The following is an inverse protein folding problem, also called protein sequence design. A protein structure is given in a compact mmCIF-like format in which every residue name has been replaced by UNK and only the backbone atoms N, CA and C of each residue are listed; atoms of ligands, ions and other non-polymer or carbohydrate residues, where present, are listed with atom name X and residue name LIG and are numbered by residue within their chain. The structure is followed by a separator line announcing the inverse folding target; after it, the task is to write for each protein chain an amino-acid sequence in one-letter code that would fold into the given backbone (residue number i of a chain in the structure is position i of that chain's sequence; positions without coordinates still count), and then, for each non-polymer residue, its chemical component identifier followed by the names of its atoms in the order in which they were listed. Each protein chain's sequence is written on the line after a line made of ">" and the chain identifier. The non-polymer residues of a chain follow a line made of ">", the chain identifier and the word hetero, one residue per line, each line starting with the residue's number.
data_IF_417725789378
#
_entry.id   IF_417725789378
#
_cell.length_a   1.000
_cell.length_b   1.000
_cell.length_c   1.000
_cell.angle_alpha   90.00
_cell.angle_beta   90.00
_cell.angle_gamma   90.00
#
_symmetry.space_group_name_H-M   'P 1'
#
loop_
_entity.id
_entity.type
_entity.pdbx_description
1 polymer ?
#
# COMPACT_ATOMS: atom_id res chain seq x y z
N UNK A 1 84.01 -15.77 -13.96
CA UNK A 1 83.64 -16.56 -13.02
C UNK A 1 84.68 -17.27 -12.43
N UNK A 2 85.18 -17.52 -11.45
CA UNK A 2 85.37 -18.94 -10.69
C UNK A 2 84.40 -19.67 -10.48
N UNK A 3 84.58 -20.42 -10.50
CA UNK A 3 83.69 -21.89 -10.16
C UNK A 3 83.01 -21.22 -8.53
N UNK A 4 83.85 -21.40 -7.80
CA UNK A 4 83.44 -20.79 -6.68
C UNK A 4 82.48 -19.31 -6.45
N UNK A 5 82.84 -18.51 -7.74
CA UNK A 5 81.65 -17.56 -7.48
C UNK A 5 80.41 -17.69 -8.05
N UNK A 6 80.52 -19.01 -9.21
CA UNK A 6 79.17 -19.46 -9.31
C UNK A 6 78.66 -20.25 -8.82
N UNK A 7 78.90 -20.75 -7.80
CA UNK A 7 78.56 -21.35 -6.40
C UNK A 7 77.20 -20.81 -5.57
N UNK A 8 78.32 -19.33 -5.17
CA UNK A 8 78.06 -18.73 -4.32
C UNK A 8 76.63 -17.79 -4.89
N UNK A 9 76.73 -17.77 -6.41
CA UNK A 9 75.65 -16.96 -7.10
C UNK A 9 74.29 -18.11 -6.87
N UNK A 10 74.44 -19.60 -7.21
CA UNK A 10 74.00 -20.00 -7.48
C UNK A 10 72.65 -20.50 -6.03
N UNK A 11 73.53 -20.35 -4.95
CA UNK A 11 72.98 -20.65 -3.43
C UNK A 11 71.85 -19.49 -3.28
N UNK A 12 73.00 -17.96 -3.34
CA UNK A 12 71.90 -16.90 -3.31
C UNK A 12 70.38 -16.92 -4.27
N UNK A 13 70.47 -17.58 -5.24
CA UNK A 13 69.69 -17.68 -6.21
C UNK A 13 68.64 -18.69 -5.93
N UNK A 14 68.88 -19.46 -5.37
CA UNK A 14 68.12 -20.59 -4.71
C UNK A 14 67.40 -19.75 -3.77
N UNK A 15 68.36 -19.72 -2.46
CA UNK A 15 67.30 -18.67 -1.20
C UNK A 15 66.39 -18.08 -2.04
N UNK A 16 66.56 -17.12 -2.51
CA UNK A 16 65.65 -15.90 -3.27
C UNK A 16 64.28 -16.91 -3.89
N UNK A 17 64.70 -17.74 -4.68
CA UNK A 17 63.57 -18.70 -5.33
C UNK A 17 62.74 -19.48 -3.79
N UNK A 18 63.27 -19.84 -2.92
CA UNK A 18 62.40 -20.57 -1.86
C UNK A 18 61.65 -19.57 -1.07
N UNK A 19 62.24 -18.09 -0.59
CA UNK A 19 61.25 -17.19 -0.36
C UNK A 19 60.08 -16.60 -1.68
N UNK A 20 60.70 -16.49 -3.01
CA UNK A 20 59.65 -15.94 -3.64
C UNK A 20 58.49 -17.34 -3.59
N UNK A 21 59.07 -18.17 -3.37
CA UNK A 21 57.54 -19.89 -3.88
C UNK A 21 56.82 -19.71 -2.37
N UNK A 22 57.31 -19.45 -1.47
CA UNK A 22 56.87 -19.52 -0.18
C UNK A 22 55.93 -18.14 -0.34
N UNK A 23 56.00 -16.91 -0.14
CA UNK A 23 55.37 -15.66 -0.92
C UNK A 23 54.02 -15.89 -1.72
N UNK A 24 54.31 -16.55 -3.09
CA UNK A 24 53.60 -17.55 -3.84
C UNK A 24 52.52 -18.38 -3.23
N UNK A 25 52.51 -19.20 -2.46
CA UNK A 25 51.51 -20.19 -1.97
C UNK A 25 51.14 -19.51 -0.77
N UNK A 26 51.76 -18.43 -0.29
CA UNK A 26 50.55 -18.05 0.63
C UNK A 26 49.80 -16.85 0.58
N UNK A 27 50.42 -16.07 -1.02
CA UNK A 27 49.10 -15.27 -1.50
C UNK A 27 48.66 -16.16 -2.30
N UNK A 28 48.92 -17.07 -2.94
CA UNK A 28 47.70 -17.91 -3.55
C UNK A 28 46.55 -18.91 -2.11
N UNK A 29 47.41 -19.05 -1.26
CA UNK A 29 46.53 -19.81 -0.29
C UNK A 29 44.86 -18.63 0.36
N UNK A 30 45.67 -16.99 -0.02
CA UNK A 30 45.09 -15.94 0.65
C UNK A 30 43.89 -15.87 -0.72
N UNK A 31 44.23 -15.44 -1.72
CA UNK A 31 42.93 -15.41 -3.00
C UNK A 31 42.50 -16.79 -3.05
N UNK A 32 43.21 -17.86 -3.27
CA UNK A 32 42.55 -19.44 -3.51
C UNK A 32 41.17 -19.52 -2.84
N UNK A 33 41.01 -18.72 -1.83
CA UNK A 33 39.74 -18.48 -1.06
C UNK A 33 38.62 -17.46 -1.22
N UNK A 34 38.03 -17.95 -2.75
CA UNK A 34 37.10 -16.89 -3.02
C UNK A 34 35.82 -17.67 -3.29
N UNK A 35 34.43 -17.31 -2.84
CA UNK A 35 33.45 -17.97 -2.18
C UNK A 35 32.46 -18.62 -3.24
N UNK A 36 33.30 -19.42 -4.37
CA UNK A 36 32.99 -20.02 -5.11
C UNK A 36 33.65 -21.54 -5.07
N UNK A 37 34.37 -21.66 -4.34
CA UNK A 37 35.15 -23.30 -3.81
C UNK A 37 35.19 -23.30 -2.53
N UNK A 38 34.96 -22.61 -2.01
CA UNK A 38 34.90 -22.40 -0.09
C UNK A 38 33.75 -23.18 0.08
N UNK A 39 32.77 -24.04 0.16
CA UNK A 39 31.72 -24.98 1.55
C UNK A 39 31.72 -23.97 2.49
N UNK A 40 32.06 -22.58 2.43
CA UNK A 40 31.50 -21.10 3.46
C UNK A 40 30.04 -21.17 3.66
N UNK A 41 29.20 -21.57 4.48
CA UNK A 41 28.09 -20.83 4.25
C UNK A 41 27.75 -19.39 3.98
N UNK A 42 26.74 -18.74 3.31
CA UNK A 42 26.93 -16.98 2.74
C UNK A 42 26.34 -16.20 3.62
N UNK A 43 26.06 -16.95 5.24
CA UNK A 43 26.16 -15.69 6.28
C UNK A 43 27.67 -15.63 7.21
N UNK A 44 28.23 -15.74 6.52
CA UNK A 44 30.05 -15.48 7.17
C UNK A 44 30.69 -14.78 5.92
N UNK A 45 30.24 -14.35 4.97
CA UNK A 45 30.56 -13.19 4.15
C UNK A 45 30.52 -11.94 4.41
N UNK A 46 30.92 -11.37 5.87
CA UNK A 46 31.20 -10.22 6.21
C UNK A 46 30.08 -8.82 5.73
N UNK A 47 29.44 -8.14 6.59
CA UNK A 47 28.44 -7.13 5.88
C UNK A 47 29.00 -5.83 5.68
N UNK A 48 29.42 -6.34 4.51
CA UNK A 48 29.95 -5.07 3.33
C UNK A 48 29.81 -5.26 2.21
N UNK A 49 29.17 -6.12 1.52
CA UNK A 49 28.47 -6.27 0.32
C UNK A 49 27.01 -6.83 0.35
N UNK A 50 26.27 -6.04 0.59
CA UNK A 50 24.90 -5.95 0.04
C UNK A 50 24.40 -4.86 0.22
N UNK A 51 24.50 -3.83 0.85
CA UNK A 51 23.77 -2.33 1.01
C UNK A 51 23.50 -1.68 -0.69
N UNK A 52 24.49 -2.14 -1.66
CA UNK A 52 24.15 -1.02 -2.97
C UNK A 52 23.29 -1.47 -3.64
N UNK A 53 23.21 -3.36 -3.62
CA UNK A 53 22.35 -3.68 -4.85
C UNK A 53 20.35 -3.70 -4.21
N UNK A 54 20.20 -3.95 -2.98
CA UNK A 54 19.36 -4.08 -2.84
C UNK A 54 17.73 -3.35 -3.03
N UNK A 55 18.11 -2.11 -3.45
CA UNK A 55 16.92 -0.99 -3.89
C UNK A 55 17.31 -0.30 -4.71
N UNK A 56 17.63 -0.92 -6.40
CA UNK A 56 17.33 -0.21 -7.49
C UNK A 56 16.22 -1.51 -8.03
N UNK A 57 14.94 -0.48 -8.24
CA UNK A 57 13.60 -1.01 -8.96
C UNK A 57 14.20 -1.02 -10.28
N UNK A 58 13.86 -2.64 -10.42
CA UNK A 58 14.02 -3.04 -11.99
C UNK A 58 12.79 -2.65 -13.07
N UNK A 59 11.67 -1.86 -12.23
CA UNK A 59 10.94 -1.15 -13.34
C UNK A 59 11.66 -0.30 -14.00
N UNK A 60 11.44 0.00 -15.37
CA UNK A 60 11.84 1.21 -16.53
C UNK A 60 10.79 2.33 -15.50
N UNK A 61 11.83 3.70 -15.50
CA UNK A 61 11.00 4.96 -15.43
C UNK A 61 9.66 4.85 -16.48
N UNK A 62 8.23 5.01 -15.97
CA UNK A 62 7.16 5.25 -16.98
C UNK A 62 7.55 6.51 -17.54
N UNK A 63 6.96 6.49 -18.86
CA UNK A 63 6.80 8.03 -19.66
C UNK A 63 6.36 9.07 -18.93
N UNK A 64 5.80 8.96 -18.08
CA UNK A 64 5.08 9.84 -17.56
C UNK A 64 5.49 10.79 -16.42
N UNK A 65 5.97 11.45 -16.32
CA UNK A 65 6.60 12.65 -14.95
C UNK A 65 5.89 12.19 -14.16
N UNK A 66 6.55 12.19 -12.30
CA UNK A 66 5.98 11.45 -11.91
C UNK A 66 5.27 13.23 -11.17
N UNK A 67 4.15 13.52 -11.03
CA UNK A 67 2.89 14.37 -10.33
C UNK A 67 1.89 13.95 -11.06
N UNK A 68 1.30 15.15 -11.12
CA UNK A 68 -0.52 15.91 -11.80
C UNK A 68 -0.26 15.51 -12.61
N UNK A 69 -1.49 15.72 -13.78
CA UNK A 69 -1.77 15.69 -15.24
C UNK A 69 -0.95 16.86 -15.76
N UNK A 70 -0.07 16.94 -16.94
CA UNK A 70 0.35 18.08 -17.80
C UNK A 70 -0.89 19.30 -17.87
N UNK A 71 -0.19 20.36 -17.09
CA UNK A 71 -1.15 21.64 -17.13
C UNK A 71 -2.00 21.55 -16.29
N UNK A 72 -2.03 20.90 -15.09
CA UNK A 72 -2.86 20.98 -14.05
C UNK A 72 -2.13 21.77 -12.97
N UNK A 73 -2.66 22.93 -12.39
CA UNK A 73 -2.51 23.61 -11.33
C UNK A 73 -2.42 22.95 -9.88
N UNK A 74 -1.47 22.13 -9.61
CA UNK A 74 -1.93 21.79 -8.03
C UNK A 74 -2.30 22.66 -7.27
N UNK A 75 -3.52 22.42 -6.89
CA UNK A 75 -3.79 23.33 -5.80
C UNK A 75 -3.71 22.42 -4.49
N UNK A 76 -2.86 22.77 -3.40
CA UNK A 76 -2.87 22.27 -2.37
C UNK A 76 -4.09 22.52 -1.34
N UNK A 77 -4.71 22.07 -0.55
CA UNK A 77 -5.41 22.60 0.56
C UNK A 77 -5.11 23.34 1.47
N UNK A 78 -5.83 24.71 1.22
CA UNK A 78 -5.35 25.66 2.70
C UNK A 78 -6.27 25.27 3.62
N UNK A 79 -5.68 25.82 4.83
CA UNK A 79 -6.27 25.96 6.18
C UNK A 79 -7.54 27.23 5.77
N UNK A 80 -8.59 26.68 5.77
CA UNK A 80 -9.80 28.12 5.98
C UNK A 80 -9.71 28.51 6.95
N UNK A 81 -10.26 29.75 7.59
CA UNK A 81 -10.50 30.75 8.63
C UNK A 81 -11.70 29.99 9.41
N UNK A 82 -12.77 29.85 8.77
CA UNK A 82 -14.03 29.52 9.29
C UNK A 82 -14.66 28.41 9.21
N UNK A 83 -14.47 26.64 9.66
CA UNK A 83 -14.50 25.47 9.58
C UNK A 83 -15.71 25.62 9.94
N UNK A 84 -17.02 24.50 9.33
CA UNK A 84 -18.20 24.29 9.70
C UNK A 84 -18.17 24.26 10.90
N UNK A 85 -17.59 23.40 11.41
CA UNK A 85 -17.68 22.82 12.67
C UNK A 85 -16.24 22.48 13.11
N UNK A 86 -16.54 22.83 14.73
CA UNK A 86 -15.03 23.53 15.57
C UNK A 86 -15.44 22.16 16.86
N UNK A 87 -14.41 21.39 16.71
CA UNK A 87 -14.34 20.36 18.01
C UNK A 87 -13.58 20.49 19.03
N UNK A 88 -13.64 20.84 20.14
CA UNK A 88 -12.38 21.11 21.04
C UNK A 88 -12.11 19.51 21.62
N UNK A 89 -10.97 19.49 21.80
CA UNK A 89 -10.48 18.27 22.88
C UNK A 89 -10.43 18.56 23.88
N UNK A 90 -10.14 17.68 24.99
CA UNK A 90 -10.41 18.01 25.75
C UNK A 90 -8.97 18.04 26.79
N UNK A 91 -8.54 19.08 27.18
CA UNK A 91 -7.47 18.64 27.84
C UNK A 91 -7.12 17.83 28.65
N UNK A 92 -6.32 17.13 29.35
CA UNK A 92 -5.71 16.00 30.66
C UNK A 92 -5.87 17.17 31.99
N UNK A 93 -6.50 16.59 32.76
CA UNK A 93 -6.74 16.99 34.14
C UNK A 93 -5.48 17.61 34.95
N UNK A 94 -4.74 16.49 34.73
CA UNK A 94 -3.13 16.31 35.24
C UNK A 94 -1.75 16.26 34.53
N UNK A 95 -0.74 16.94 34.69
CA UNK A 95 0.03 16.56 34.02
C UNK A 95 0.98 15.28 33.91
N UNK A 96 0.69 14.58 32.51
CA UNK A 96 1.59 13.39 32.88
C UNK A 96 2.89 13.10 32.99
N UNK A 97 3.59 14.01 33.30
CA UNK A 97 5.10 13.80 33.90
C UNK A 97 5.30 14.05 35.38
N UNK A 98 4.36 15.08 36.31
CA UNK A 98 4.58 15.24 37.49
C UNK A 98 3.81 15.00 38.33
N UNK A 99 2.16 14.81 37.77
CA UNK A 99 0.90 14.58 38.26
C UNK A 99 -0.13 15.41 38.56
N UNK A 100 0.54 17.04 38.57
CA UNK A 100 0.27 18.25 39.03
C UNK A 100 -1.45 18.75 38.19
N UNK A 101 -2.28 18.94 38.84
CA UNK A 101 -3.82 19.61 38.92
C UNK A 101 -3.70 21.20 37.54
N UNK A 102 -4.09 20.72 36.71
CA UNK A 102 -4.22 21.79 35.31
C UNK A 102 -4.79 22.41 35.29
N UNK A 103 -6.28 22.28 35.41
CA UNK A 103 -7.73 22.68 35.66
C UNK A 103 -7.64 23.92 35.68
N UNK A 104 -7.11 24.74 36.27
CA UNK A 104 -7.25 26.14 36.74
C UNK A 104 -6.28 26.63 36.04
N UNK A 105 -5.08 25.98 35.16
CA UNK A 105 -4.03 26.67 34.56
C UNK A 105 -5.09 27.29 33.55
N UNK A 106 -4.38 28.48 32.68
CA UNK A 106 -5.28 29.75 31.64
C UNK A 106 -4.48 28.97 30.21
N UNK A 107 -4.84 28.76 29.48
CA UNK A 107 -4.95 28.15 27.86
C UNK A 107 -3.27 29.24 27.60
N UNK A 108 -2.70 28.99 27.04
CA UNK A 108 -1.09 29.79 26.75
C UNK A 108 -1.41 29.71 24.89
N UNK A 109 -2.03 28.61 24.69
CA UNK A 109 -1.84 28.59 22.95
C UNK A 109 -2.78 27.46 22.18
N UNK A 110 -3.52 27.71 21.17
CA UNK A 110 -4.23 26.93 20.59
C UNK A 110 -3.63 25.91 19.67
N UNK A 111 -3.49 24.88 18.96
CA UNK A 111 -2.81 24.40 18.08
C UNK A 111 -3.81 23.97 16.82
N UNK A 112 -4.21 24.09 15.94
CA UNK A 112 -5.49 23.84 15.15
C UNK A 112 -4.82 23.06 14.01
N UNK A 113 -6.07 22.14 13.68
CA UNK A 113 -5.92 21.11 12.69
C UNK A 113 -7.25 20.11 12.19
N UNK A 114 -7.43 20.72 10.66
CA UNK A 114 -8.48 20.55 10.15
C UNK A 114 -8.27 19.39 9.05
N UNK A 115 -9.77 18.70 8.91
CA UNK A 115 -9.72 17.27 8.29
C UNK A 115 -10.69 17.75 7.42
N UNK A 116 -10.67 17.56 6.24
CA UNK A 116 -11.62 17.86 4.50
C UNK A 116 -12.18 16.79 4.30
N UNK A 117 -13.62 16.57 5.05
CA UNK A 117 -14.54 15.31 4.20
C UNK A 117 -15.86 15.75 3.74
N UNK A 118 -15.26 14.91 2.51
CA UNK A 118 -16.82 14.92 1.93
C UNK A 118 -17.80 14.12 1.99
N UNK A 119 -18.84 14.67 2.36
CA UNK A 119 -20.04 14.11 2.29
C UNK A 119 -20.36 13.24 1.26
N UNK A 120 -21.29 12.13 2.07
CA UNK A 120 -21.75 10.83 1.15
C UNK A 120 -22.80 11.87 -0.02
N UNK A 121 -22.31 11.39 -1.42
CA UNK A 121 -23.08 12.61 -2.20
C UNK A 121 -24.42 11.91 -2.27
N UNK A 122 -25.20 12.76 -2.09
CA UNK A 122 -26.82 12.27 -2.44
C UNK A 122 -26.92 12.29 -3.87
N UNK A 123 -27.44 11.06 -4.26
CA UNK A 123 -27.65 10.50 -5.92
C UNK A 123 -29.30 10.87 -6.39
N UNK A 124 -29.34 11.91 -6.71
CA UNK A 124 -30.72 12.59 -7.38
C UNK A 124 -30.96 11.18 -8.73
N UNK A 125 -32.37 10.27 -8.62
CA UNK A 125 -33.09 9.78 -9.55
C UNK A 125 -33.70 10.41 -10.35
N UNK A 126 -33.80 11.30 -11.43
CA UNK A 126 -34.46 11.39 -12.57
C UNK A 126 -34.84 10.47 -13.48
N UNK A 127 -36.81 9.95 -13.11
CA UNK A 127 -36.73 9.18 -14.47
C UNK A 127 -38.13 9.67 -15.46
N UNK A 128 -37.70 9.87 -16.26
CA UNK A 128 -38.24 10.43 -17.59
C UNK A 128 -39.22 9.27 -17.99
N UNK A 129 -40.62 9.44 -18.55
CA UNK A 129 -41.54 8.99 -18.93
C UNK A 129 -41.85 9.33 -19.60
N UNK A 130 -42.14 8.50 -21.07
CA UNK A 130 -43.56 8.82 -22.25
C UNK A 130 -44.44 7.83 -22.26
N UNK A 131 -45.54 8.87 -22.47
CA UNK A 131 -47.16 7.97 -22.78
C UNK A 131 -46.98 7.22 -24.05
N UNK A 132 -47.82 6.41 -24.01
CA UNK A 132 -47.98 5.43 -24.77
C UNK A 132 -49.57 5.47 -24.89
N UNK A 133 -49.89 5.49 -26.13
CA UNK A 133 -52.02 5.91 -26.25
C UNK A 133 -51.99 4.75 -27.91
N UNK A 134 -53.52 4.61 -27.88
CA UNK A 134 -53.83 3.76 -29.04
C UNK A 134 -54.88 4.68 -30.26
N UNK A 135 -54.56 4.40 -30.76
CA UNK A 135 -55.80 5.77 -31.68
C UNK A 135 -56.64 4.72 -31.58
N UNK A 136 -57.99 5.62 -31.18
CA UNK A 136 -59.20 4.66 -30.74
C UNK A 136 -60.23 4.36 -32.25
N UNK A 137 -59.72 4.63 -33.30
CA UNK A 137 -60.29 4.60 -34.90
C UNK A 137 -59.28 3.61 -35.41
N UNK A 138 -58.43 3.82 -35.50
CA UNK A 138 -57.28 2.63 -36.73
C UNK A 138 -56.11 1.91 -35.63
N UNK A 139 -56.38 1.37 -34.35
CA UNK A 139 -55.44 0.84 -33.53
C UNK A 139 -54.03 1.22 -33.93
N UNK A 140 -53.70 1.90 -34.35
CA UNK A 140 -52.20 2.27 -34.45
C UNK A 140 -51.68 3.00 -32.75
N UNK A 141 -50.66 2.44 -32.26
CA UNK A 141 -49.67 2.61 -31.19
C UNK A 141 -48.86 4.13 -31.69
N UNK A 142 -49.40 5.45 -30.25
CA UNK A 142 -48.81 6.36 -30.70
C UNK A 142 -48.01 6.71 -29.70
N UNK A 143 -46.58 6.71 -29.38
CA UNK A 143 -45.56 6.71 -28.17
C UNK A 143 -44.97 8.18 -28.09
N UNK A 144 -44.95 8.67 -27.10
CA UNK A 144 -44.15 10.04 -26.91
C UNK A 144 -42.13 9.63 -26.90
N UNK A 145 -41.43 10.60 -27.47
CA UNK A 145 -40.03 10.59 -27.95
C UNK A 145 -39.36 10.79 -25.99
N UNK A 146 -38.66 10.51 -25.79
CA UNK A 146 -37.43 10.95 -24.98
C UNK A 146 -36.40 11.66 -25.38
N UNK A 147 -35.70 12.47 -24.88
CA UNK A 147 -34.89 13.37 -25.09
C UNK A 147 -33.52 12.96 -25.77
N UNK A 148 -32.68 13.56 -26.36
CA UNK A 148 -31.67 12.87 -26.84
C UNK A 148 -30.77 12.12 -25.78
N UNK A 149 -30.51 13.06 -24.76
CA UNK A 149 -29.49 12.89 -23.43
C UNK A 149 -29.84 11.44 -22.83
N UNK A 150 -31.38 11.57 -22.69
CA UNK A 150 -32.40 10.22 -22.11
C UNK A 150 -31.73 9.04 -22.65
N UNK A 151 -30.75 8.27 -22.44
CA UNK A 151 -30.49 6.74 -23.65
C UNK A 151 -30.81 5.50 -22.73
N UNK A 152 -31.33 4.40 -23.54
CA UNK A 152 -32.09 3.88 -22.77
C UNK A 152 -30.62 2.40 -22.34
N UNK A 153 -31.23 1.56 -21.47
CA UNK A 153 -30.06 1.08 -20.86
C UNK A 153 -30.09 0.10 -21.12
N UNK A 154 -28.73 -0.46 -21.81
CA UNK A 154 -28.50 -1.87 -22.42
C UNK A 154 -28.91 -2.63 -22.15
N UNK A 155 -29.20 -3.97 -23.06
CA UNK A 155 -29.70 -4.97 -22.00
C UNK A 155 -28.47 -6.06 -21.30
N UNK A 156 -28.29 -6.37 -20.45
CA UNK A 156 -27.32 -7.21 -20.26
C UNK A 156 -27.42 -8.80 -20.50
N UNK A 157 -27.05 -9.23 -21.66
CA UNK A 157 -27.73 -10.99 -21.81
C UNK A 157 -26.76 -11.80 -20.79
N UNK A 158 -27.55 -12.38 -19.89
CA UNK A 158 -27.34 -13.39 -18.85
C UNK A 158 -26.75 -14.19 -19.95
N UNK A 159 -25.54 -14.89 -19.36
CA UNK A 159 -24.16 -15.73 -19.75
C UNK A 159 -25.10 -17.35 -19.55
N UNK A 160 -25.56 -18.10 -20.75
CA UNK A 160 -26.62 -18.70 -21.10
C UNK A 160 -26.05 -20.18 -20.27
N UNK A 161 -24.73 -20.19 -19.31
CA UNK A 161 -23.79 -21.45 -19.15
C UNK A 161 -23.86 -21.66 -17.65
N UNK A 162 -24.94 -21.68 -16.59
CA UNK A 162 -25.32 -22.12 -15.68
C UNK A 162 -26.70 -23.22 -15.62
N UNK A 163 -26.24 -24.17 -15.25
CA UNK A 163 -27.51 -25.34 -15.10
C UNK A 163 -28.42 -24.99 -14.22
N UNK A 164 -29.54 -24.77 -14.14
CA UNK A 164 -30.51 -24.75 -13.16
C UNK A 164 -30.73 -25.89 -12.52
N UNK A 165 -29.85 -25.69 -11.11
CA UNK A 165 -30.16 -26.66 -10.08
C UNK A 165 -32.39 -26.64 -10.05
N UNK A 166 -32.70 -28.15 -9.97
CA UNK A 166 -34.02 -27.78 -9.50
C UNK A 166 -34.15 -27.08 -7.30
N UNK A 167 -34.76 -26.42 -7.77
CA UNK A 167 -35.68 -26.03 -6.86
C UNK A 167 -36.59 -26.84 -5.63
N UNK A 168 -35.74 -27.63 -4.53
CA UNK A 168 -36.75 -28.01 -3.08
C UNK A 168 -36.82 -26.80 -2.32
N UNK A 169 -37.89 -27.16 -1.63
CA UNK A 169 -39.24 -26.32 -1.27
C UNK A 169 -38.43 -26.02 0.21
N UNK A 170 -39.32 -24.76 0.97
CA UNK A 170 -38.95 -24.37 2.22
C UNK A 170 -39.40 -24.84 3.63
N UNK A 171 -39.20 -24.57 4.99
CA UNK A 171 -39.80 -24.51 5.99
C UNK A 171 -39.03 -23.95 7.14
N UNK A 172 -38.85 -22.71 7.77
CA UNK A 172 -39.07 -22.05 8.73
C UNK A 172 -38.54 -23.53 10.10
N UNK A 173 -37.41 -22.68 10.91
CA UNK A 173 -37.35 -22.44 12.04
C UNK A 173 -37.21 -21.02 13.02
N UNK A 174 -37.77 -20.79 14.17
CA UNK A 174 -37.68 -20.15 14.91
C UNK A 174 -36.70 -20.29 15.99
N UNK A 175 -35.97 -19.44 15.58
CA UNK A 175 -34.66 -19.27 16.78
C UNK A 175 -35.29 -18.26 18.28
N UNK A 176 -35.42 -19.06 19.51
CA UNK A 176 -35.62 -19.27 20.94
C UNK A 176 -34.23 -18.45 21.24
N UNK A 177 -34.69 -17.67 21.76
CA UNK A 177 -33.40 -17.25 22.59
C UNK A 177 -34.10 -16.87 24.10
N UNK A 178 -34.34 -18.20 24.77
CA UNK A 178 -34.10 -17.75 26.35
C UNK A 178 -32.92 -16.67 26.73
N UNK A 179 -33.44 -15.93 27.88
CA UNK A 179 -33.16 -16.04 29.37
C UNK A 179 -33.40 -14.95 30.03
N UNK A 180 -33.78 -14.53 31.44
CA UNK A 180 -34.24 -14.53 32.30
C UNK A 180 -33.18 -13.38 32.58
N UNK A 181 -33.12 -12.03 32.91
CA UNK A 181 -32.48 -11.25 34.31
C UNK A 181 -33.42 -10.43 35.05
N UNK A 182 -34.38 -11.79 35.80
CA UNK A 182 -34.99 -11.18 37.16
C UNK A 182 -34.13 -9.78 37.92
N UNK A 183 -34.97 -9.01 38.89
CA UNK A 183 -35.04 -8.54 39.80
C UNK A 183 -35.44 -6.76 39.92
N UNK A 184 -35.84 -6.82 40.74
CA UNK A 184 -36.18 -5.63 42.09
C UNK A 184 -36.75 -4.34 41.82
N UNK A 185 -37.82 -4.00 42.53
CA UNK A 185 -38.85 -3.28 43.29
C UNK A 185 -37.78 -2.06 43.85
N UNK A 186 -38.08 -0.89 43.88
CA UNK A 186 -38.65 0.22 45.16
C UNK A 186 -39.15 1.24 44.74
N UNK A 187 -39.97 1.72 45.46
CA UNK A 187 -40.63 2.89 45.59
C UNK A 187 -40.96 4.08 44.35
#
# INVERSE_FOLDING_TARGET
>A
MSPEEKDKKIERLEEENKALREKIAELERRFGRYSQNSSKPPSSDRLKKKTQIRTKSLREKGKRPSGGQFGHRGQTLEQVLHPDKVIEQPTPCSCGKCGCDVRGVAVEKIIKRQVFDIPAPVIIVTQHQVTVKKCPKCNTTIQGSFPVEVKALRPIIPDITTPRMPESAPMNAPITVACESDKLAKT
#
